data_IF_684272760435
#
_entry.id   IF_684272760435
#
_cell.length_a   1.000
_cell.length_b   1.000
_cell.length_c   1.000
_cell.angle_alpha   90.00
_cell.angle_beta   90.00
_cell.angle_gamma   90.00
#
_symmetry.space_group_name_H-M   'P 1'
#
loop_
_entity.id
_entity.type
_entity.pdbx_description
1 polymer ?
#
# COMPACT_ATOMS: atom_id res chain seq x y z
N UNK A 1 4.18 20.54 0.46
CA UNK A 1 3.72 20.63 2.08
C UNK A 1 4.63 19.11 2.47
N UNK A 2 4.90 19.42 3.58
CA UNK A 2 6.26 18.48 4.87
C UNK A 2 5.02 16.78 4.64
N UNK A 3 5.05 16.45 4.20
CA UNK A 3 4.47 14.72 3.79
C UNK A 3 5.19 13.66 4.92
N UNK A 4 6.35 14.21 4.81
CA UNK A 4 7.29 13.05 6.11
C UNK A 4 7.03 13.45 7.60
N UNK A 5 5.78 14.21 7.63
CA UNK A 5 5.80 14.27 9.34
C UNK A 5 4.80 12.95 9.61
N UNK A 6 3.55 12.36 8.91
CA UNK A 6 2.85 11.55 8.78
C UNK A 6 2.89 10.48 8.04
N UNK A 7 3.60 9.63 8.54
CA UNK A 7 4.18 8.66 7.80
C UNK A 7 3.59 6.93 8.44
N UNK A 8 3.08 6.42 7.67
CA UNK A 8 2.48 4.79 8.04
C UNK A 8 3.36 4.53 9.08
N UNK A 9 2.48 3.63 10.11
CA UNK A 9 3.06 2.86 11.20
C UNK A 9 3.59 1.89 11.17
N UNK A 10 5.22 2.20 11.67
CA UNK A 10 6.67 1.52 11.28
C UNK A 10 7.22 1.47 10.08
N UNK A 11 6.91 2.41 9.14
CA UNK A 11 7.82 3.36 8.64
C UNK A 11 8.83 3.41 8.46
N UNK A 12 9.18 3.75 9.24
CA UNK A 12 10.48 4.97 10.06
C UNK A 12 10.85 4.75 11.62
N UNK A 13 10.33 3.92 12.37
CA UNK A 13 10.49 3.25 13.61
C UNK A 13 11.55 2.69 13.64
N UNK A 14 12.03 3.42 15.11
CA UNK A 14 13.32 2.73 15.43
C UNK A 14 13.43 2.81 16.89
N UNK A 15 13.25 1.85 17.09
CA UNK A 15 13.02 1.76 18.81
C UNK A 15 13.69 2.76 19.73
N UNK A 16 15.62 2.43 19.33
CA UNK A 16 16.68 2.76 19.58
C UNK A 16 17.12 4.05 19.49
N UNK A 17 16.08 5.41 18.62
CA UNK A 17 16.39 6.33 18.69
C UNK A 17 15.17 7.30 19.10
N UNK A 18 14.41 6.48 20.19
CA UNK A 18 13.05 7.42 20.60
C UNK A 18 13.34 7.43 22.10
N UNK A 19 13.76 8.57 22.61
CA UNK A 19 13.66 9.10 23.94
C UNK A 19 12.35 9.02 24.71
N UNK A 20 12.09 8.13 25.31
CA UNK A 20 11.09 8.12 26.24
C UNK A 20 11.30 8.05 28.09
N UNK A 21 12.74 9.15 28.09
CA UNK A 21 12.39 9.68 29.38
C UNK A 21 11.01 10.05 29.73
N UNK A 22 11.03 10.22 31.25
CA UNK A 22 9.71 11.15 31.56
C UNK A 22 9.46 12.76 31.29
N UNK A 23 10.71 13.19 31.21
CA UNK A 23 10.76 15.03 30.44
C UNK A 23 10.63 14.80 29.42
N UNK A 24 11.09 14.02 28.18
CA UNK A 24 10.84 14.04 26.83
C UNK A 24 9.09 13.65 26.88
N UNK A 25 8.59 12.86 26.93
CA UNK A 25 7.18 12.50 27.26
C UNK A 25 6.34 13.32 27.94
N UNK A 26 6.52 14.45 28.57
CA UNK A 26 6.09 15.72 29.25
C UNK A 26 6.09 16.68 28.27
N UNK A 27 7.12 16.42 27.32
CA UNK A 27 7.08 17.48 26.31
C UNK A 27 6.62 17.89 25.29
N UNK A 28 6.20 15.85 25.03
CA UNK A 28 5.92 15.83 23.72
C UNK A 28 4.35 15.82 24.04
N UNK A 29 3.76 15.69 25.09
CA UNK A 29 2.65 16.00 25.81
C UNK A 29 1.94 17.12 25.60
N UNK A 30 3.10 18.43 26.27
CA UNK A 30 3.07 19.79 26.00
C UNK A 30 2.64 20.13 24.52
N UNK A 31 3.66 19.71 23.64
CA UNK A 31 3.69 20.37 21.92
C UNK A 31 2.57 19.26 21.46
N UNK A 32 2.04 18.41 22.30
CA UNK A 32 1.37 17.59 21.17
C UNK A 32 1.55 17.02 19.92
N UNK A 33 3.27 16.50 20.29
CA UNK A 33 4.00 15.68 19.05
C UNK A 33 3.33 14.23 19.18
N UNK A 34 3.27 14.01 18.53
CA UNK A 34 3.00 12.22 17.61
C UNK A 34 4.43 11.52 17.83
N UNK A 35 4.07 10.73 18.71
CA UNK A 35 5.33 9.58 18.91
C UNK A 35 4.49 7.97 18.21
N UNK A 36 6.06 7.68 18.29
CA UNK A 36 5.17 5.96 17.81
C UNK A 36 6.30 4.91 18.86
N UNK A 37 5.57 4.01 18.98
CA UNK A 37 5.92 2.88 19.97
C UNK A 37 4.94 1.45 19.55
N UNK A 38 5.91 0.26 20.07
CA UNK A 38 4.91 -0.83 20.01
C UNK A 38 4.15 -0.82 21.03
N UNK A 39 2.83 -1.57 20.68
CA UNK A 39 1.48 -2.09 21.14
C UNK A 39 2.37 -3.36 21.68
N UNK A 40 2.28 -3.85 23.02
CA UNK A 40 2.98 -5.03 23.46
C UNK A 40 1.67 -6.26 23.71
N UNK A 41 0.67 -5.52 24.46
CA UNK A 41 -0.77 -6.09 25.03
C UNK A 41 -1.82 -5.73 24.82
N UNK A 42 -2.80 -6.17 24.46
CA UNK A 42 -4.25 -6.07 24.44
C UNK A 42 -5.22 -6.85 25.62
N UNK A 43 -5.46 -5.83 26.81
CA UNK A 43 -6.24 -6.10 28.22
C UNK A 43 -7.30 -6.50 27.60
N UNK A 44 -8.10 -7.64 28.48
CA UNK A 44 -9.29 -8.01 28.48
C UNK A 44 -10.74 -6.69 28.39
N UNK A 45 -10.39 -5.62 28.69
CA UNK A 45 -11.27 -4.64 28.72
C UNK A 45 -10.37 -3.72 27.13
N UNK A 46 -9.99 -4.21 26.19
CA UNK A 46 -9.93 -3.58 25.04
C UNK A 46 -8.85 -2.78 25.24
N UNK A 47 -7.47 -2.33 26.36
CA UNK A 47 -6.83 -1.46 25.95
C UNK A 47 -5.27 -2.15 25.62
N UNK A 48 -4.68 -1.41 24.95
CA UNK A 48 -3.53 -1.22 24.36
C UNK A 48 -2.61 -1.02 25.56
N UNK A 49 -1.33 -2.00 26.13
CA UNK A 49 -0.73 -1.42 26.65
C UNK A 49 0.52 -1.20 25.41
N UNK A 50 1.04 -0.29 25.39
CA UNK A 50 2.44 0.01 25.04
C UNK A 50 4.16 0.28 25.52
N UNK A 51 5.33 -0.01 25.10
CA UNK A 51 6.01 0.03 25.88
C UNK A 51 6.84 1.66 25.56
N UNK A 52 7.05 2.37 26.84
CA UNK A 52 7.68 3.08 27.03
C UNK A 52 9.24 3.34 27.47
N UNK A 53 9.98 1.92 27.40
CA UNK A 53 11.04 1.89 28.09
C UNK A 53 10.53 1.98 29.93
N UNK A 54 10.95 2.87 30.58
CA UNK A 54 10.67 3.01 31.82
C UNK A 54 9.15 3.32 32.62
N UNK A 55 8.07 3.54 31.62
CA UNK A 55 6.78 4.01 31.66
C UNK A 55 6.24 2.91 30.69
N UNK A 56 4.79 2.60 30.83
CA UNK A 56 3.37 1.69 30.21
C UNK A 56 3.25 3.04 30.08
N UNK A 57 2.81 2.71 28.42
CA UNK A 57 1.77 3.60 27.78
C UNK A 57 0.39 2.56 27.61
N UNK A 58 -0.80 3.34 27.74
CA UNK A 58 -2.36 2.84 28.15
C UNK A 58 -3.20 3.64 26.75
N UNK A 59 -3.71 2.83 25.57
CA UNK A 59 -4.26 3.38 24.84
C UNK A 59 -6.11 2.68 25.12
N UNK A 60 -6.92 3.36 25.54
CA UNK A 60 -7.86 3.00 26.00
C UNK A 60 -9.06 2.38 24.56
N UNK A 61 -9.54 1.57 24.62
CA UNK A 61 -10.52 0.92 23.62
C UNK A 61 -10.80 2.44 23.03
N UNK A 62 -11.57 3.28 23.05
CA UNK A 62 -12.25 4.59 22.75
C UNK A 62 -11.32 5.39 21.75
N UNK A 63 -9.63 5.12 22.76
CA UNK A 63 -8.59 6.33 21.53
C UNK A 63 -7.91 5.18 20.49
N UNK A 64 -8.32 3.50 20.76
CA UNK A 64 -7.85 3.01 19.71
C UNK A 64 -7.52 3.22 18.47
N UNK A 65 -8.67 3.72 17.48
CA UNK A 65 -8.96 3.95 16.28
C UNK A 65 -10.07 5.42 16.00
N UNK A 66 -9.29 6.07 14.80
CA UNK A 66 -11.08 6.82 14.37
C UNK A 66 -11.77 6.34 13.75
N UNK A 67 -12.99 6.26 14.16
CA UNK A 67 -13.83 6.10 14.03
C UNK A 67 -14.89 7.08 13.34
N UNK A 68 -16.02 7.16 12.58
CA UNK A 68 -17.23 7.90 12.48
C UNK A 68 -18.03 8.18 13.20
N UNK A 69 -18.29 9.06 13.40
CA UNK A 69 -19.63 9.69 14.74
C UNK A 69 -20.81 8.25 14.45
N UNK A 70 -21.27 7.98 16.03
CA UNK A 70 -21.87 6.88 15.88
C UNK A 70 -21.42 5.48 15.50
N UNK A 71 -20.06 5.42 15.05
CA UNK A 71 -18.92 3.74 14.80
C UNK A 71 -18.60 3.01 15.92
N UNK A 72 -19.61 1.94 16.56
CA UNK A 72 -19.03 1.46 17.16
C UNK A 72 -17.56 0.65 17.04
N UNK A 73 -16.44 0.93 18.13
CA UNK A 73 -15.26 0.29 17.59
C UNK A 73 -15.15 -1.20 17.90
N UNK A 74 -14.83 -2.04 16.99
CA UNK A 74 -14.61 -3.36 16.90
C UNK A 74 -13.65 -4.39 17.16
N UNK A 75 -13.72 -4.90 18.22
CA UNK A 75 -12.72 -5.39 19.15
C UNK A 75 -11.18 -5.92 18.26
N UNK A 76 -11.61 -6.42 17.06
CA UNK A 76 -10.60 -6.56 16.26
C UNK A 76 -9.72 -5.38 15.78
N UNK A 77 -10.20 -4.33 15.76
CA UNK A 77 -9.48 -3.15 15.09
C UNK A 77 -8.30 -2.74 16.42
N UNK A 78 -8.77 -2.99 17.31
CA UNK A 78 -7.75 -2.82 18.89
C UNK A 78 -6.94 -3.73 18.84
N UNK A 79 -6.80 -5.20 18.82
CA UNK A 79 -6.27 -6.90 19.14
C UNK A 79 -5.18 -6.65 18.13
N UNK A 80 -5.47 -6.45 16.72
CA UNK A 80 -4.75 -6.26 15.31
C UNK A 80 -3.76 -5.87 15.55
N UNK A 81 -3.24 -4.34 16.29
CA UNK A 81 -2.53 -3.65 16.81
C UNK A 81 -0.90 -4.30 17.77
N UNK A 82 -1.45 -5.65 18.08
CA UNK A 82 -0.57 -6.14 19.38
C UNK A 82 0.58 -6.47 18.29
N UNK A 83 2.01 -6.25 19.07
CA UNK A 83 3.04 -6.47 18.48
C UNK A 83 3.26 -5.86 16.93
N UNK A 84 2.75 -4.70 17.31
CA UNK A 84 3.40 -3.77 15.90
C UNK A 84 3.63 -2.38 16.42
N UNK A 85 4.29 -1.68 15.66
CA UNK A 85 4.15 0.03 15.87
C UNK A 85 2.61 0.58 16.29
N UNK A 86 2.24 1.50 16.95
CA UNK A 86 1.29 2.55 16.58
C UNK A 86 1.95 3.77 17.17
N UNK A 87 1.31 4.72 16.63
CA UNK A 87 1.36 6.19 16.61
C UNK A 87 0.16 6.79 17.47
N UNK A 88 0.69 7.33 18.51
CA UNK A 88 -0.12 8.23 19.33
C UNK A 88 0.48 9.54 20.00
N UNK A 89 -0.92 10.38 20.49
CA UNK A 89 -0.28 11.21 21.47
C UNK A 89 -0.48 11.38 23.40
N UNK A 90 0.22 11.59 23.68
CA UNK A 90 0.06 11.72 25.12
C UNK A 90 -0.99 12.36 25.81
N UNK A 91 -1.75 12.01 26.31
CA UNK A 91 -3.22 13.11 26.62
C UNK A 91 -2.88 13.43 28.03
N UNK A 92 -2.30 12.21 29.31
CA UNK A 92 -1.83 12.66 30.78
C UNK A 92 -1.27 11.99 31.21
N UNK A 93 -1.00 11.69 32.31
CA UNK A 93 0.03 10.63 33.51
C UNK A 93 -1.05 10.17 34.48
N UNK A 94 -1.37 9.25 34.55
CA UNK A 94 -2.14 8.51 35.85
C UNK A 94 -1.25 7.85 37.12
N UNK A 95 -1.61 7.80 38.00
CA UNK A 95 -1.05 6.73 39.34
C UNK A 95 -1.93 5.69 39.55
N UNK A 96 -1.41 4.65 38.91
CA UNK A 96 -2.06 3.12 38.91
C UNK A 96 -1.12 2.38 39.81
N UNK A 97 -1.66 1.81 41.21
CA UNK A 97 -1.00 0.45 42.01
C UNK A 97 0.18 1.13 42.41
N UNK A 98 0.77 2.76 42.52
CA UNK A 98 1.94 2.76 42.85
C UNK A 98 2.84 3.25 41.82
N UNK A 99 2.67 2.92 40.75
CA UNK A 99 3.17 3.61 39.12
C UNK A 99 2.91 4.24 38.67
N UNK A 100 3.60 5.22 37.71
CA UNK A 100 3.01 6.19 36.91
C UNK A 100 2.94 5.36 35.21
N UNK A 101 1.61 5.73 34.99
CA UNK A 101 1.48 5.47 33.49
C UNK A 101 1.24 6.37 32.59
N UNK A 102 1.71 6.57 31.58
CA UNK A 102 1.26 7.68 30.46
C UNK A 102 -0.04 7.50 30.04
N UNK A 103 -1.39 8.00 29.57
CA UNK A 103 -2.58 7.55 28.95
C UNK A 103 -2.05 8.51 27.78
N UNK A 104 -2.85 7.76 26.62
CA UNK A 104 -2.05 7.75 25.08
C UNK A 104 -3.40 7.66 24.55
N UNK A 105 -3.34 8.20 23.35
CA UNK A 105 -4.36 8.25 22.38
C UNK A 105 -3.57 8.39 20.73
N UNK A 106 -4.02 7.12 20.19
CA UNK A 106 -3.81 7.05 18.62
C UNK A 106 -5.00 7.39 17.89
N UNK A 107 -6.23 7.90 18.35
CA UNK A 107 -7.26 8.27 17.50
C UNK A 107 -6.57 9.60 17.33
N UNK A 108 -6.49 10.39 18.32
CA UNK A 108 -5.96 12.26 18.29
C UNK A 108 -4.66 11.93 17.75
N UNK A 109 -3.91 11.69 17.52
CA UNK A 109 -2.83 11.24 16.00
C UNK A 109 -3.24 11.07 14.87
N UNK A 110 -4.34 10.41 14.88
CA UNK A 110 -5.06 10.14 13.52
C UNK A 110 -5.89 10.97 13.15
N UNK A 111 -6.86 11.80 13.87
CA UNK A 111 -7.26 12.95 13.45
C UNK A 111 -6.82 14.33 13.40
N UNK A 112 -5.17 14.27 13.80
CA UNK A 112 -4.47 15.14 13.36
C UNK A 112 -3.74 15.29 12.10
N UNK A 113 -3.14 13.75 11.76
CA UNK A 113 -2.74 13.29 10.18
C UNK A 113 -3.95 13.34 9.13
N UNK A 114 -5.11 12.97 9.45
CA UNK A 114 -6.43 13.33 9.08
C UNK A 114 -6.34 14.72 8.40
N UNK A 115 -6.68 16.19 9.24
CA UNK A 115 -6.74 17.30 9.48
C UNK A 115 -5.67 17.49 8.32
N UNK A 116 -4.54 17.52 9.36
CA UNK A 116 -3.53 18.37 8.52
C UNK A 116 -2.41 17.97 7.59
N UNK A 117 -3.16 16.66 6.87
CA UNK A 117 -2.26 16.03 5.54
C UNK A 117 -3.04 15.84 4.47
N UNK A 118 -4.08 14.65 5.24
CA UNK A 118 -4.35 13.55 4.60
C UNK A 118 -5.99 13.95 3.60
N UNK A 119 -6.48 15.25 4.40
CA UNK A 119 -7.77 15.96 3.64
C UNK A 119 -7.03 17.40 2.68
N UNK A 120 -5.47 17.78 3.23
CA UNK A 120 -4.42 18.46 1.99
C UNK A 120 -4.40 18.04 0.95
N UNK A 121 -4.49 16.64 0.40
CA UNK A 121 -4.17 15.88 -0.88
C UNK A 121 -5.05 15.98 -1.64
N UNK A 122 -4.51 16.23 -3.29
CA UNK A 122 -5.01 16.19 -4.17
C UNK A 122 -5.42 14.83 -5.11
N UNK A 123 -6.19 14.32 -5.90
CA UNK A 123 -6.23 13.26 -6.69
C UNK A 123 -5.02 13.43 -7.57
N UNK A 124 -4.49 12.32 -7.77
CA UNK A 124 -2.87 12.75 -8.64
C UNK A 124 -1.26 12.50 -7.77
N UNK A 125 -2.02 13.09 -6.30
CA UNK A 125 -0.53 12.93 -5.22
C UNK A 125 0.10 11.79 -5.12
N UNK A 126 1.45 11.69 -5.08
CA UNK A 126 2.13 10.50 -4.56
C UNK A 126 2.47 10.29 -3.24
N UNK A 127 1.86 9.62 -2.47
CA UNK A 127 2.79 8.98 -1.67
C UNK A 127 3.17 7.91 -0.52
N UNK A 128 3.75 8.01 0.22
CA UNK A 128 4.04 6.61 0.86
C UNK A 128 3.47 6.19 1.53
N UNK A 129 3.29 4.18 1.11
CA UNK A 129 2.15 3.68 1.85
C UNK A 129 2.34 2.49 2.36
N UNK A 130 2.17 1.86 3.24
CA UNK A 130 2.33 0.12 3.84
C UNK A 130 1.07 -0.56 3.68
N UNK A 131 1.08 -1.94 2.94
CA UNK A 131 0.02 -2.79 2.89
C UNK A 131 0.07 -3.18 4.34
N UNK A 132 -0.87 -3.50 4.60
CA UNK A 132 -1.66 -3.70 6.00
C UNK A 132 -2.57 -5.17 5.86
N UNK A 133 -3.23 -5.38 4.99
CA UNK A 133 -4.52 -6.42 4.55
C UNK A 133 -4.37 -6.98 2.96
N UNK A 134 -4.63 -7.82 2.85
CA UNK A 134 -4.58 -8.20 1.61
C UNK A 134 -6.31 -8.78 1.28
N UNK A 135 -7.12 -8.56 0.70
CA UNK A 135 -8.56 -9.21 -0.24
C UNK A 135 -8.58 -9.51 -1.40
N UNK A 136 -9.70 -10.32 -2.00
CA UNK A 136 -9.33 -10.82 -3.23
C UNK A 136 -9.39 -9.76 -4.29
N UNK A 137 -10.49 -8.01 -3.41
CA UNK A 137 -10.59 -7.76 -3.98
C UNK A 137 -9.81 -6.22 -4.43
N UNK A 138 -8.73 -6.16 -3.49
CA UNK A 138 -7.80 -5.08 -3.47
C UNK A 138 -6.96 -5.32 -2.13
N UNK A 139 -5.92 -4.37 -1.67
CA UNK A 139 -5.00 -4.47 -0.74
C UNK A 139 -5.32 -2.93 0.33
N UNK A 140 -5.06 -3.50 1.14
CA UNK A 140 -5.71 -1.80 2.33
C UNK A 140 -4.04 -1.38 3.16
N UNK A 141 -4.08 -0.27 2.56
CA UNK A 141 -2.67 0.10 3.25
C UNK A 141 -2.82 1.50 3.94
N UNK A 142 -2.13 1.53 5.14
CA UNK A 142 -1.65 2.60 5.74
C UNK A 142 -1.31 3.64 4.97
N UNK A 143 -1.51 4.69 5.19
CA UNK A 143 -1.50 6.00 4.37
C UNK A 143 -1.25 6.92 4.89
N UNK A 144 -1.05 7.27 6.96
CA UNK A 144 -0.39 7.43 7.49
C UNK A 144 -1.08 7.48 8.68
N UNK A 145 -0.01 7.12 9.89
CA UNK A 145 -0.29 7.06 11.24
C UNK A 145 -1.43 6.17 12.00
N UNK A 146 -1.48 4.81 10.87
CA UNK A 146 -2.89 3.98 10.78
C UNK A 146 -3.67 3.97 9.96
N UNK A 147 -3.90 4.97 9.59
CA UNK A 147 -5.20 5.36 8.59
C UNK A 147 -5.20 4.61 7.34
N UNK A 148 -6.14 3.79 7.16
CA UNK A 148 -5.70 2.89 6.30
C UNK A 148 -7.49 3.29 5.02
N UNK A 149 -6.51 2.77 3.83
CA UNK A 149 -7.43 3.15 2.43
C UNK A 149 -7.04 2.23 1.61
N UNK A 150 -7.89 1.80 1.01
CA UNK A 150 -7.99 0.84 -0.24
C UNK A 150 -7.71 0.84 -1.73
N UNK A 151 -6.97 -0.28 -2.08
CA UNK A 151 -5.80 0.17 -3.24
C UNK A 151 -6.79 -0.96 -3.93
N UNK A 152 -7.80 -0.87 -4.45
CA UNK A 152 -8.13 -1.48 -5.32
C UNK A 152 -7.37 -2.82 -6.57
N UNK A 153 -8.19 -3.88 -6.75
CA UNK A 153 -7.02 -4.74 -7.76
C UNK A 153 -6.93 -4.21 -9.32
N UNK A 154 -8.00 -3.60 -9.86
CA UNK A 154 -7.66 -2.94 -11.24
C UNK A 154 -6.95 -1.79 -11.35
N UNK A 155 -6.58 -0.89 -9.66
CA UNK A 155 -5.77 0.04 -9.82
C UNK A 155 -4.43 -0.35 -9.05
N UNK A 156 -4.21 -1.67 -8.99
CA UNK A 156 -2.35 -2.26 -8.68
C UNK A 156 -1.79 -2.19 -10.11
N UNK A 157 -2.55 -2.63 -11.46
CA UNK A 157 -1.12 -3.04 -12.15
C UNK A 157 -1.99 -3.15 -13.43
N UNK A 158 -1.77 -2.60 -14.76
CA UNK A 158 -2.22 -3.10 -16.18
C UNK A 158 -2.62 -4.24 -16.55
N UNK A 159 -1.26 -5.33 -15.96
CA UNK A 159 -1.19 -6.85 -16.16
C UNK A 159 -2.54 -7.32 -15.19
N UNK A 160 -3.62 -8.02 -15.48
CA UNK A 160 -4.36 -9.26 -14.99
C UNK A 160 -3.60 -9.64 -13.83
N UNK A 161 -4.58 -9.54 -12.15
CA UNK A 161 -3.84 -10.49 -11.51
C UNK A 161 -5.27 -11.09 -10.58
N UNK A 162 -5.07 -12.03 -10.07
CA UNK A 162 -6.18 -12.73 -9.64
C UNK A 162 -6.25 -12.36 -8.20
N UNK A 163 -5.13 -12.11 -7.25
CA UNK A 163 -4.88 -11.60 -6.33
C UNK A 163 -3.83 -10.34 -5.95
N UNK A 164 -4.29 -9.67 -4.81
CA UNK A 164 -3.47 -8.67 -4.41
C UNK A 164 -2.31 -9.42 -4.01
N UNK A 165 -1.82 -10.38 -3.55
CA UNK A 165 -1.08 -11.40 -3.32
C UNK A 165 0.58 -11.50 -4.25
N UNK A 166 -0.18 -11.73 -5.81
CA UNK A 166 0.65 -11.56 -6.91
C UNK A 166 1.34 -10.45 -6.93
N UNK A 167 1.52 -9.73 -6.47
CA UNK A 167 1.81 -8.29 -6.35
C UNK A 167 2.46 -7.86 -4.83
N UNK A 168 1.83 -7.44 -4.13
CA UNK A 168 2.22 -7.60 -2.48
C UNK A 168 2.05 -8.69 -1.34
N UNK A 169 2.87 -8.41 -0.60
CA UNK A 169 2.68 -9.11 0.88
C UNK A 169 2.57 -8.11 2.17
N UNK A 170 1.75 -8.40 3.23
CA UNK A 170 1.71 -7.51 4.41
C UNK A 170 2.77 -7.06 5.10
N UNK A 171 2.63 -5.96 5.00
CA UNK A 171 3.95 -5.20 5.77
C UNK A 171 4.93 -4.45 4.68
N UNK A 172 4.69 -5.08 3.31
CA UNK A 172 5.30 -4.18 2.29
C UNK A 172 5.12 -2.56 2.15
N UNK A 173 6.59 -2.20 1.82
CA UNK A 173 6.10 -0.86 2.17
C UNK A 173 6.17 -0.18 0.22
N UNK A 174 5.30 0.91 -0.19
CA UNK A 174 5.20 0.61 -1.37
C UNK A 174 4.97 2.61 -1.95
N UNK A 175 5.40 2.67 -2.94
CA UNK A 175 4.69 4.21 -3.09
C UNK A 175 3.05 4.42 -3.98
N UNK A 176 1.95 5.15 -3.63
CA UNK A 176 0.58 4.78 -4.01
C UNK A 176 0.40 6.53 -4.59
N UNK A 177 -0.43 6.48 -5.33
CA UNK A 177 -1.38 7.50 -5.81
C UNK A 177 -2.62 7.66 -5.44
N UNK A 178 -2.97 8.81 -4.99
CA UNK A 178 -4.13 9.34 -4.38
C UNK A 178 -5.19 9.09 -5.78
N UNK A 179 -6.14 8.34 -6.17
CA UNK A 179 -6.84 7.81 -6.93
C UNK A 179 -8.06 8.96 -6.42
N UNK A 180 -9.18 9.05 -5.40
CA UNK A 180 -10.15 9.59 -5.27
C UNK A 180 -10.42 10.13 -3.55
N UNK A 181 -10.65 11.38 -3.10
CA UNK A 181 -11.25 11.49 -1.90
C UNK A 181 -12.17 11.56 -1.96
N UNK A 182 -13.35 11.23 -0.69
CA UNK A 182 -14.87 11.48 -0.64
C UNK A 182 -14.32 12.20 0.55
N UNK A 183 -14.58 13.59 0.23
CA UNK A 183 -14.37 14.53 1.78
C UNK A 183 -15.62 14.02 2.71
N UNK A 184 -17.00 13.95 2.13
CA UNK A 184 -17.95 13.86 2.70
C UNK A 184 -18.04 12.82 4.23
N UNK A 185 -17.70 11.13 3.81
CA UNK A 185 -17.08 10.23 4.32
C UNK A 185 -15.53 10.49 5.03
N UNK A 186 -14.68 10.71 4.19
CA UNK A 186 -13.30 11.23 4.70
C UNK A 186 -12.44 9.69 4.46
N UNK A 187 -12.81 8.93 3.33
CA UNK A 187 -12.60 8.18 2.69
C UNK A 187 -11.41 8.48 1.22
N UNK A 188 -10.09 7.48 1.10
CA UNK A 188 -9.15 7.73 0.12
C UNK A 188 -8.98 7.17 -0.44
N UNK A 189 -9.49 6.72 -1.77
CA UNK A 189 -9.17 5.64 -2.94
C UNK A 189 -7.87 5.56 -3.38
N UNK A 190 -7.15 4.43 -3.23
CA UNK A 190 -5.48 4.50 -3.94
C UNK A 190 -5.74 3.96 -5.19
N UNK A 191 -4.45 4.36 -5.93
CA UNK A 191 -3.43 3.67 -7.55
C UNK A 191 -2.54 3.32 -7.27
N UNK A 192 -2.00 2.64 -7.99
CA UNK A 192 -0.61 2.21 -8.13
C UNK A 192 -0.09 1.79 -9.46
N UNK A 193 -0.79 1.26 -10.53
CA UNK A 193 -0.54 0.98 -11.46
C UNK A 193 0.32 2.26 -12.47
N UNK A 194 -0.07 3.26 -12.59
CA UNK A 194 0.80 4.35 -12.87
C UNK A 194 1.97 4.64 -12.45
N UNK A 195 2.72 4.62 -11.50
CA UNK A 195 3.81 4.22 -11.11
C UNK A 195 4.93 3.52 -11.68
N UNK A 196 4.12 2.35 -12.28
CA UNK A 196 4.65 0.73 -12.86
C UNK A 196 5.02 1.26 -14.34
N UNK A 197 5.15 2.46 -15.35
CA UNK A 197 5.55 2.91 -16.52
C UNK A 197 4.52 3.05 -17.03
N UNK A 198 4.42 3.48 -18.77
CA UNK A 198 3.80 3.04 -20.09
C UNK A 198 3.73 1.97 -20.30
N UNK A 199 3.01 1.62 -20.99
CA UNK A 199 3.31 0.31 -22.37
C UNK A 199 4.68 0.99 -22.79
N UNK A 200 5.11 1.62 -23.56
CA UNK A 200 6.64 1.88 -23.76
C UNK A 200 7.51 2.05 -23.31
N UNK A 201 7.39 2.66 -22.07
CA UNK A 201 9.10 2.18 -21.36
C UNK A 201 8.70 0.46 -21.05
N UNK A 202 7.62 -0.33 -20.23
CA UNK A 202 8.09 -1.36 -19.88
C UNK A 202 8.38 -2.35 -21.02
N UNK A 203 7.72 -1.90 -22.44
CA UNK A 203 8.15 -2.82 -23.54
C UNK A 203 9.29 -2.68 -24.19
N UNK A 204 10.34 -1.38 -23.49
CA UNK A 204 11.81 -1.16 -24.63
C UNK A 204 12.75 -1.93 -23.28
N UNK A 205 12.74 -2.80 -22.86
CA UNK A 205 13.27 -3.49 -21.59
C UNK A 205 13.70 -5.32 -22.86
N UNK A 206 12.86 -5.09 -23.44
CA UNK A 206 12.19 -6.30 -24.57
C UNK A 206 12.78 -6.25 -25.91
N UNK A 207 13.28 -6.97 -26.31
CA UNK A 207 13.35 -7.16 -28.02
C UNK A 207 12.91 -8.48 -28.87
N UNK A 208 12.54 -8.39 -30.00
CA UNK A 208 11.97 -9.19 -30.68
C UNK A 208 13.56 -10.39 -30.75
N UNK A 209 13.30 -12.07 -30.65
CA UNK A 209 14.38 -13.05 -30.62
C UNK A 209 14.67 -13.46 -29.53
N UNK A 210 14.37 -12.05 -28.21
CA UNK A 210 15.05 -12.62 -26.86
C UNK A 210 14.19 -13.80 -26.63
N UNK A 211 14.54 -14.92 -25.90
CA UNK A 211 14.12 -15.79 -24.77
C UNK A 211 13.92 -14.87 -23.07
N UNK A 212 12.99 -15.11 -22.44
CA UNK A 212 12.51 -14.28 -21.32
C UNK A 212 12.01 -14.76 -20.30
N UNK A 213 12.00 -14.79 -18.93
CA UNK A 213 10.58 -15.44 -17.87
C UNK A 213 9.61 -14.16 -17.75
N UNK A 214 8.46 -15.36 -17.57
CA UNK A 214 7.24 -14.22 -17.60
C UNK A 214 6.66 -15.23 -16.26
N UNK A 215 4.82 -14.83 -16.00
CA UNK A 215 4.40 -15.31 -15.44
C UNK A 215 3.21 -15.47 -16.17
N UNK A 216 2.43 -17.20 -16.09
CA UNK A 216 1.45 -17.17 -16.39
C UNK A 216 -0.27 -16.88 -15.58
N UNK A 217 -0.66 -15.83 -16.24
CA UNK A 217 -1.57 -15.03 -15.51
C UNK A 217 -3.77 -15.56 -16.16
N UNK A 218 -3.25 -15.68 -17.35
CA UNK A 218 -4.46 -16.98 -18.00
C UNK A 218 -4.30 -17.62 -18.71
N UNK A 219 -4.92 -18.24 -19.14
CA UNK A 219 -5.64 -19.46 -20.11
C UNK A 219 -6.45 -19.58 -21.04
N UNK A 220 -6.85 -18.70 -22.20
CA UNK A 220 -8.10 -18.54 -22.91
C UNK A 220 -7.94 -19.20 -24.05
N UNK A 221 -9.26 -19.66 -24.64
CA UNK A 221 -9.27 -20.33 -25.56
C UNK A 221 -8.57 -20.16 -26.89
N UNK A 222 -8.61 -18.75 -26.65
CA UNK A 222 -7.73 -18.18 -28.20
C UNK A 222 -6.30 -17.80 -27.88
N UNK A 223 -5.19 -18.37 -26.40
CA UNK A 223 -4.06 -18.17 -26.12
C UNK A 223 -3.85 -18.41 -24.85
N UNK A 224 -2.49 -18.22 -24.06
CA UNK A 224 -1.80 -18.11 -23.12
C UNK A 224 -1.70 -16.15 -22.53
N UNK A 225 -1.90 -15.50 -21.86
CA UNK A 225 -1.83 -14.51 -21.04
C UNK A 225 -0.28 -14.60 -20.38
N UNK A 226 0.99 -14.10 -20.85
CA UNK A 226 2.07 -14.62 -20.12
C UNK A 226 2.57 -13.01 -19.70
N UNK A 227 2.76 -12.72 -18.37
CA UNK A 227 3.07 -11.08 -17.69
C UNK A 227 4.30 -11.13 -18.18
N UNK A 228 5.17 -10.53 -18.25
CA UNK A 228 6.76 -10.00 -18.72
C UNK A 228 7.23 -9.16 -17.53
N UNK A 229 5.97 -8.38 -17.19
CA UNK A 229 6.57 -7.06 -15.96
C UNK A 229 4.86 -6.90 -15.64
N UNK A 230 4.77 -5.97 -14.70
CA UNK A 230 3.31 -5.65 -14.04
C UNK A 230 2.46 -5.08 -14.88
N UNK A 231 3.17 -4.02 -15.90
CA UNK A 231 2.63 -3.14 -16.69
C UNK A 231 2.58 -4.01 -18.12
N UNK A 232 2.85 -5.19 -18.40
CA UNK A 232 3.19 -5.15 -19.67
C UNK A 232 3.22 -7.18 -19.49
N UNK A 233 1.55 -7.52 -20.60
CA UNK A 233 1.47 -8.84 -20.65
C UNK A 233 1.70 -9.24 -22.27
N UNK A 234 1.98 -9.69 -22.33
CA UNK A 234 2.19 -10.89 -24.18
C UNK A 234 1.13 -12.06 -24.18
N UNK A 235 1.07 -12.57 -25.26
CA UNK A 235 -0.04 -13.64 -25.67
C UNK A 235 0.64 -14.41 -26.46
N UNK A 236 0.40 -15.55 -26.01
CA UNK A 236 1.36 -17.04 -26.64
C UNK A 236 0.32 -17.55 -27.07
N UNK A 237 0.11 -19.17 -28.06
CA UNK A 237 -0.59 -19.78 -28.68
C UNK A 237 -0.88 -21.07 -27.54
N UNK A 238 -2.01 -21.30 -27.49
CA UNK A 238 -2.48 -22.53 -26.75
C UNK A 238 -1.42 -23.97 -26.72
N UNK A 239 -0.57 -24.18 -25.42
CA UNK A 239 0.33 -25.28 -24.71
C UNK A 239 -0.34 -25.89 -23.57
N UNK A 240 -0.36 -27.59 -24.22
CA UNK A 240 -0.78 -28.23 -23.04
C UNK A 240 -0.08 -28.30 -21.82
N UNK A 241 -0.52 -28.56 -21.00
CA UNK A 241 0.02 -28.63 -19.95
C UNK A 241 0.70 -26.63 -19.39
N UNK A 242 0.03 -25.92 -19.81
CA UNK A 242 0.28 -24.66 -19.21
C UNK A 242 -1.01 -24.41 -18.14
N UNK A 243 -0.83 -23.73 -17.11
CA UNK A 243 -1.61 -23.67 -15.70
C UNK A 243 -1.38 -22.47 -15.58
N UNK A 244 -2.28 -21.15 -15.07
CA UNK A 244 -2.06 -19.91 -14.23
C UNK A 244 -1.49 -20.06 -13.35
N UNK A 245 -0.03 -19.37 -13.23
CA UNK A 245 0.79 -19.08 -12.07
C UNK A 245 1.65 -19.69 -11.83
N UNK A 246 2.38 -20.69 -12.89
CA UNK A 246 3.65 -21.00 -13.33
C UNK A 246 4.09 -20.48 -14.14
N UNK A 247 5.95 -20.23 -13.70
CA UNK A 247 6.72 -19.53 -13.86
C UNK A 247 6.59 -19.69 -15.95
N UNK A 248 7.21 -18.95 -16.73
CA UNK A 248 7.35 -19.19 -18.21
C UNK A 248 8.54 -19.00 -18.64
N UNK A 249 9.10 -20.07 -19.89
CA UNK A 249 10.48 -19.45 -20.72
C UNK A 249 9.16 -19.36 -21.78
N UNK A 250 9.70 -17.79 -21.97
CA UNK A 250 8.68 -17.49 -23.50
C UNK A 250 10.11 -16.67 -24.46
N UNK A 251 9.40 -17.06 -25.74
CA UNK A 251 10.34 -16.36 -26.86
C UNK A 251 9.76 -15.16 -27.30
N UNK A 252 9.79 -14.06 -27.73
CA UNK A 252 9.44 -13.03 -27.70
C UNK A 252 9.49 -13.20 -29.26
N UNK A 253 8.36 -13.40 -30.16
CA UNK A 253 8.09 -13.28 -31.96
C UNK A 253 7.94 -11.74 -32.77
N UNK A 254 7.28 -11.30 -32.02
CA UNK A 254 6.91 -9.74 -32.06
C UNK A 254 6.23 -8.92 -31.57
N UNK A 255 6.23 -7.73 -31.18
CA UNK A 255 5.99 -6.48 -30.90
C UNK A 255 5.71 -5.84 -31.86
N UNK A 256 4.00 -5.11 -31.35
CA UNK A 256 3.48 -4.29 -32.09
C UNK A 256 2.72 -3.37 -31.32
N UNK A 257 3.59 -2.07 -31.13
CA UNK A 257 2.81 -0.78 -31.00
C UNK A 257 1.73 -0.24 -30.77
N UNK A 258 1.47 -0.37 -31.59
CA UNK A 258 0.00 0.46 -32.27
C UNK A 258 -1.08 -0.72 -31.87
N UNK A 259 -1.12 -1.92 -31.82
CA UNK A 259 -2.07 -2.78 -30.79
C UNK A 259 -1.81 -2.88 -29.09
N UNK A 260 -0.88 -2.43 -29.01
CA UNK A 260 -0.27 -2.57 -27.50
C UNK A 260 0.28 -4.13 -27.28
N UNK A 261 0.87 -4.77 -28.11
CA UNK A 261 0.79 -6.23 -28.53
C UNK A 261 1.88 -6.99 -28.39
N UNK A 262 2.49 -7.84 -27.59
CA UNK A 262 3.60 -8.76 -27.65
C UNK A 262 3.38 -9.95 -28.08
N UNK A 263 3.85 -10.30 -28.89
CA UNK A 263 3.77 -11.84 -29.24
C UNK A 263 4.28 -12.49 -28.62
N UNK A 264 3.97 -13.92 -28.32
CA UNK A 264 5.27 -14.66 -27.50
C UNK A 264 4.96 -16.34 -28.09
N UNK A 265 6.30 -17.14 -28.12
CA UNK A 265 6.12 -18.46 -27.62
C UNK A 265 6.44 -19.14 -26.74
N UNK A 266 5.77 -19.94 -25.92
CA UNK A 266 5.67 -20.30 -25.13
C UNK A 266 6.76 -22.12 -24.99
N UNK A 267 7.73 -21.96 -24.60
CA UNK A 267 9.06 -22.92 -24.70
C UNK A 267 9.03 -23.84 -23.47
N UNK A 268 8.49 -23.48 -22.25
CA UNK A 268 8.96 -24.10 -21.12
C UNK A 268 7.51 -23.77 -20.10
N UNK A 269 6.92 -24.09 -19.32
CA UNK A 269 6.46 -23.81 -18.01
C UNK A 269 6.59 -24.57 -16.93
N UNK A 270 6.50 -24.21 -15.24
CA UNK A 270 7.22 -24.65 -14.45
C UNK A 270 6.36 -24.33 -12.73
N UNK A 271 5.80 -24.67 -11.87
CA UNK A 271 6.06 -23.83 -10.86
C UNK A 271 7.03 -23.84 -10.05
N UNK A 272 7.56 -22.60 -10.25
CA UNK A 272 8.87 -22.13 -8.67
C UNK A 272 8.18 -22.03 -8.02
N UNK A 273 9.29 -22.42 -6.74
CA UNK A 273 9.11 -22.22 -5.20
C UNK A 273 8.13 -20.52 -4.93
N UNK A 274 7.25 -20.05 -4.68
CA UNK A 274 6.99 -19.01 -4.81
C UNK A 274 7.91 -17.77 -3.47
N UNK A 275 8.55 -17.10 -4.14
CA UNK A 275 9.72 -16.04 -3.30
C UNK A 275 8.43 -14.89 -3.16
N UNK A 276 8.41 -14.29 -2.32
CA UNK A 276 7.91 -13.14 -2.41
C UNK A 276 8.30 -12.29 -2.72
N UNK A 277 6.92 -11.46 -3.78
CA UNK A 277 7.13 -10.28 -4.55
C UNK A 277 8.54 -9.60 -4.52
N UNK A 278 9.30 -8.66 -5.92
CA UNK A 278 10.48 -8.21 -5.58
C UNK A 278 10.19 -6.66 -5.50
N UNK A 279 10.65 -6.06 -4.93
CA UNK A 279 10.38 -4.70 -4.51
C UNK A 279 9.81 -3.77 -5.87
N UNK A 280 8.73 -3.10 -5.94
CA UNK A 280 8.87 -2.21 -7.18
C UNK A 280 9.79 -1.65 -7.93
N UNK A 281 9.90 -1.41 -9.06
CA UNK A 281 11.14 -0.23 -9.59
C UNK A 281 9.86 0.67 -10.44
N UNK A 282 10.08 2.41 -9.66
CA UNK A 282 9.09 2.42 -10.08
C UNK A 282 9.71 3.73 -11.35
N UNK A 283 8.96 4.16 -12.33
CA UNK A 283 9.40 4.57 -13.46
C UNK A 283 9.21 6.23 -13.24
N UNK A 284 8.47 6.88 -12.14
CA UNK A 284 8.70 8.13 -11.70
C UNK A 284 9.03 9.00 -10.34
N UNK A 285 9.73 9.67 -10.02
CA UNK A 285 9.91 10.44 -8.98
C UNK A 285 9.16 11.44 -8.67
N UNK A 286 8.24 11.66 -9.44
CA UNK A 286 7.06 12.66 -9.43
C UNK A 286 6.05 12.75 -7.64
N UNK A 287 5.99 13.81 -7.73
CA UNK A 287 5.40 13.87 -6.58
C UNK A 287 4.21 14.60 -6.44
N UNK A 288 3.57 14.49 -7.66
CA UNK A 288 2.31 14.87 -8.51
C UNK A 288 2.39 13.93 -9.89
N UNK A 289 0.61 13.53 -10.15
CA UNK A 289 0.95 13.09 -11.36
C UNK A 289 -1.10 13.89 -11.77
N UNK A 290 -0.98 14.36 -12.47
CA UNK A 290 -1.93 15.31 -13.04
C UNK A 290 -2.40 13.99 -14.21
N UNK A 291 -1.88 13.68 -14.82
CA UNK A 291 -2.54 13.02 -16.42
C UNK A 291 -1.80 11.42 -16.82
N UNK A 292 -1.86 10.44 -16.54
CA UNK A 292 -0.96 9.72 -16.92
C UNK A 292 -1.48 8.26 -18.16
N UNK A 293 -0.68 8.46 -19.55
CA UNK A 293 -1.06 7.59 -20.56
C UNK A 293 -0.46 6.58 -20.37
N UNK A 294 -0.74 5.26 -20.66
CA UNK A 294 -0.38 3.66 -20.97
C UNK A 294 0.08 3.71 -22.11
N UNK A 295 -1.28 4.26 -23.04
CA UNK A 295 -0.76 3.72 -24.50
C UNK A 295 0.12 4.60 -25.73
N UNK A 296 1.26 4.11 -26.28
CA UNK A 296 2.06 4.64 -27.21
C UNK A 296 1.11 6.13 -28.08
N UNK A 297 1.46 6.44 -28.68
CA UNK A 297 1.09 7.90 -29.22
C UNK A 297 0.15 7.22 -30.40
N UNK A 298 0.56 6.36 -31.09
CA UNK A 298 0.23 5.41 -32.47
C UNK A 298 -0.93 4.54 -32.02
N UNK A 299 -1.11 3.87 -30.84
CA UNK A 299 -2.05 3.02 -30.34
C UNK A 299 -3.26 3.33 -30.90
N UNK A 300 -4.16 2.42 -31.46
CA UNK A 300 -5.68 2.13 -31.75
C UNK A 300 -6.44 2.51 -30.68
N UNK A 301 -5.90 2.23 -29.62
CA UNK A 301 -6.52 2.38 -28.20
C UNK A 301 -6.03 3.01 -27.11
N UNK A 302 -6.95 4.46 -26.48
CA UNK A 302 -6.10 4.67 -25.51
C UNK A 302 -6.69 4.21 -24.35
N UNK A 303 -5.67 4.11 -23.60
CA UNK A 303 -5.85 3.89 -22.12
C UNK A 303 -4.96 4.76 -21.18
N UNK A 304 -5.79 5.37 -20.30
CA UNK A 304 -5.48 6.77 -19.28
C UNK A 304 -5.75 6.58 -18.00
N UNK A 305 -5.30 7.33 -17.13
CA UNK A 305 -6.19 7.75 -16.09
C UNK A 305 -5.79 9.52 -15.59
N UNK A 306 -6.61 9.66 -15.53
CA UNK A 306 -7.12 11.55 -15.26
C UNK A 306 -7.08 11.56 -13.72
N UNK A 307 -6.56 12.28 -12.99
CA UNK A 307 -6.52 12.53 -11.72
C UNK A 307 -7.75 14.31 -11.19
N UNK A 308 -8.37 14.05 -12.18
CA UNK A 308 -9.29 15.27 -11.80
C UNK A 308 -10.16 15.27 -10.81
N UNK A 309 -9.59 16.53 -9.78
CA UNK A 309 -10.00 16.66 -8.42
C UNK A 309 -12.14 16.86 -8.43
N UNK A 310 -12.44 16.40 -9.64
CA UNK A 310 -14.20 16.25 -9.35
C UNK A 310 -14.71 14.98 -9.48
N UNK A 311 -15.30 14.39 -8.88
CA UNK A 311 -16.17 13.24 -8.24
C UNK A 311 -16.70 13.61 -9.40
N UNK A 312 -17.07 12.67 -10.34
CA UNK A 312 -18.50 12.26 -11.02
C UNK A 312 -19.12 11.06 -10.32
#
# INVERSE_FOLDING_TARGET
MNTNKYKPEGMNFSAEQSDFSLAALEKARETGKILEAVASVCTPEMSLKVNLGSLIGIIPKEEAVLTQEDEEIKDIAVITRVGKPVCFKITGFEKRGGTTVAMLSRRLAQEECMRECLMCLEAGDVIDAKVTHLEPFGAFCDIGCGIVSLLPIDSISVSRISHPRDRFYTGMEIKAIIKSIDYDSGRIYLSHKELLGTWEENVARFSVGQTVSGIIRSTEPYGIFIELAPNLAGLAEIKDGAVTGQSAAVYIKNIIPEKMKVKLALIDSYFSASAAPAPFEYFTDATHIDRWVYSPENSSKLVETVFDGEIQ
#
